data_IF_510692816835
#
_entry.id   IF_510692816835
#
_cell.length_a   1.000
_cell.length_b   1.000
_cell.length_c   1.000
_cell.angle_alpha   90.00
_cell.angle_beta   90.00
_cell.angle_gamma   90.00
#
_symmetry.space_group_name_H-M   'P 1'
#
loop_
_entity.id
_entity.type
_entity.pdbx_description
1 polymer ?
#
# COMPACT_ATOMS: atom_id res chain seq x y z
N UNK A 1 -12.13 -8.28 -0.15
CA UNK A 1 -11.25 -9.07 -0.32
C UNK A 1 -10.16 -8.22 0.02
N UNK A 2 -8.60 -8.39 0.62
CA UNK A 2 -7.36 -7.90 0.33
C UNK A 2 -6.66 -8.60 -0.65
N UNK A 3 -5.73 -8.34 -1.60
CA UNK A 3 -4.57 -8.78 -2.28
C UNK A 3 -3.16 -8.20 -1.67
N UNK A 4 -2.18 -9.08 -0.74
CA UNK A 4 -1.17 -8.08 -0.72
C UNK A 4 -0.35 -9.14 -1.25
N UNK A 5 0.26 -8.57 -2.20
CA UNK A 5 1.34 -9.51 -3.60
C UNK A 5 2.36 -8.39 -3.50
N UNK A 6 3.77 -8.90 -4.17
CA UNK A 6 4.55 -8.53 -4.74
C UNK A 6 4.75 -8.73 -6.16
N UNK A 7 5.21 -8.12 -7.34
CA UNK A 7 4.77 -8.03 -8.57
C UNK A 7 5.72 -8.92 -9.73
N UNK A 8 6.67 -9.41 -8.69
CA UNK A 8 7.67 -10.36 -9.69
C UNK A 8 7.32 -11.66 -9.64
N UNK A 9 6.72 -12.69 -8.79
CA UNK A 9 6.13 -13.78 -8.74
C UNK A 9 4.82 -14.27 -8.34
N UNK A 10 3.82 -14.54 -9.18
CA UNK A 10 2.75 -15.14 -8.94
C UNK A 10 2.61 -16.24 -7.96
N UNK A 11 3.73 -16.96 -8.17
CA UNK A 11 3.86 -18.13 -7.43
C UNK A 11 3.96 -17.13 -5.62
N UNK A 12 4.27 -16.66 -5.58
CA UNK A 12 4.80 -15.73 -4.30
C UNK A 12 3.33 -15.09 -3.78
N UNK A 13 2.26 -15.00 -4.05
CA UNK A 13 1.29 -14.50 -3.54
C UNK A 13 0.65 -15.08 -2.88
N UNK A 14 0.05 -14.31 -1.38
CA UNK A 14 -1.14 -14.64 -0.51
C UNK A 14 -2.25 -13.99 -0.55
N UNK A 15 -3.26 -14.84 -0.41
CA UNK A 15 -4.30 -13.87 -0.59
C UNK A 15 -5.22 -14.06 0.95
N UNK A 16 -5.99 -13.10 1.56
CA UNK A 16 -6.59 -13.29 3.04
C UNK A 16 -7.81 -13.10 2.68
N UNK A 17 -9.05 -14.19 2.81
CA UNK A 17 -10.69 -13.77 2.78
C UNK A 17 -10.66 -13.23 4.21
N UNK A 18 -11.58 -11.65 4.54
CA UNK A 18 -12.34 -11.85 5.71
C UNK A 18 -13.31 -11.29 5.21
N UNK A 19 -14.21 -11.31 6.58
CA UNK A 19 -15.69 -10.26 7.04
C UNK A 19 -16.10 -9.28 6.08
N UNK A 20 -16.95 -8.60 4.84
CA UNK A 20 -16.44 -7.16 5.03
C UNK A 20 -17.00 -6.22 5.72
N UNK A 21 -17.33 -6.73 6.98
CA UNK A 21 -17.37 -5.93 8.58
C UNK A 21 -15.80 -5.41 8.71
N UNK A 22 -14.71 -6.40 8.45
CA UNK A 22 -13.31 -6.07 8.92
C UNK A 22 -12.58 -5.04 7.90
N UNK A 23 -11.83 -4.26 9.35
CA UNK A 23 -11.34 -2.69 8.15
C UNK A 23 -10.03 -3.58 7.23
N UNK A 24 -9.86 -2.73 6.59
CA UNK A 24 -8.86 -3.84 5.47
C UNK A 24 -7.21 -3.11 6.24
N UNK A 25 -7.12 -2.23 7.50
CA UNK A 25 -6.01 -1.99 8.02
C UNK A 25 -5.91 -2.95 8.99
N UNK A 26 -6.52 -4.08 9.28
CA UNK A 26 -6.47 -5.18 10.01
C UNK A 26 -5.28 -6.18 9.28
N UNK A 27 -6.06 -6.26 8.18
CA UNK A 27 -4.88 -7.40 6.98
C UNK A 27 -3.33 -7.18 7.11
N UNK A 28 -3.16 -5.63 7.94
CA UNK A 28 -1.65 -5.86 7.83
C UNK A 28 -0.96 -6.43 9.05
N UNK A 29 -1.92 -6.81 10.19
CA UNK A 29 -1.48 -7.50 11.30
C UNK A 29 -1.18 -8.94 11.11
N UNK A 30 -1.52 -9.47 10.19
CA UNK A 30 -1.38 -10.44 9.65
C UNK A 30 -0.20 -10.98 8.68
N UNK A 31 0.61 -10.16 8.15
CA UNK A 31 1.79 -10.05 6.70
C UNK A 31 2.68 -9.97 7.66
N UNK A 32 3.70 -11.06 7.22
CA UNK A 32 4.79 -11.64 7.42
C UNK A 32 6.12 -10.64 6.60
N UNK A 33 6.76 -10.09 7.74
CA UNK A 33 7.19 -8.61 6.26
C UNK A 33 8.27 -9.68 6.54
N UNK A 34 9.10 -9.13 5.53
CA UNK A 34 10.23 -10.00 4.88
C UNK A 34 11.54 -8.65 4.98
N UNK A 35 12.39 -8.66 5.07
CA UNK A 35 13.90 -7.32 5.12
C UNK A 35 14.06 -7.30 3.64
N UNK A 36 14.34 -5.55 3.49
CA UNK A 36 14.41 -5.46 1.91
C UNK A 36 13.48 -5.63 0.89
N UNK A 37 12.42 -5.99 1.68
CA UNK A 37 10.94 -5.96 0.83
C UNK A 37 10.25 -4.66 0.20
N UNK A 38 9.97 -4.06 -0.42
CA UNK A 38 8.79 -3.13 -0.94
C UNK A 38 7.05 -3.56 -0.19
N UNK A 39 6.57 -2.66 0.19
CA UNK A 39 5.13 -3.22 0.79
C UNK A 39 4.63 -1.58 0.22
N UNK A 40 3.83 -1.66 -0.79
CA UNK A 40 2.78 -0.73 -1.18
C UNK A 40 1.48 -0.69 -0.50
N UNK A 41 0.65 0.23 -0.40
CA UNK A 41 -0.71 0.44 0.38
C UNK A 41 -1.23 1.31 -0.36
N UNK A 42 -2.55 1.22 -0.24
CA UNK A 42 -3.47 2.38 -0.60
C UNK A 42 -3.54 3.26 1.12
N UNK A 43 -4.47 3.91 0.57
CA UNK A 43 -4.88 4.97 2.08
C UNK A 43 -5.27 4.49 2.78
N UNK A 44 -5.88 3.05 2.40
CA UNK A 44 -7.24 2.70 3.58
C UNK A 44 -6.27 1.54 4.72
N UNK A 45 -4.90 1.74 4.28
CA UNK A 45 -3.60 1.02 5.42
C UNK A 45 -2.71 1.90 5.67
N UNK A 46 -3.04 2.98 6.53
CA UNK A 46 -2.93 3.97 7.14
C UNK A 46 -2.51 3.46 8.98
N UNK A 47 -2.19 2.54 8.87
CA UNK A 47 -1.86 2.00 10.68
C UNK A 47 -0.26 2.11 10.43
N UNK A 48 -0.40 3.89 11.37
CA UNK A 48 1.40 3.78 11.74
C UNK A 48 2.05 2.66 12.56
N UNK A 49 1.26 1.83 13.34
CA UNK A 49 2.02 1.18 14.59
C UNK A 49 2.83 0.18 12.81
N UNK A 50 1.41 -0.58 12.08
CA UNK A 50 2.19 -1.62 10.89
C UNK A 50 3.60 -0.87 10.32
N UNK A 51 3.19 0.61 10.19
CA UNK A 51 4.13 1.30 9.17
C UNK A 51 5.42 1.06 9.77
N UNK A 52 5.85 1.33 11.42
CA UNK A 52 6.78 1.02 11.66
C UNK A 52 7.24 -0.27 12.31
N UNK A 53 6.33 -1.28 12.37
CA UNK A 53 6.95 -2.47 12.61
C UNK A 53 7.57 -3.22 10.88
N UNK A 54 6.96 -2.45 9.53
CA UNK A 54 7.77 -2.70 8.63
C UNK A 54 8.81 -2.00 8.80
N UNK A 55 9.17 -0.69 9.14
CA UNK A 55 10.90 -0.07 9.31
C UNK A 55 11.29 -0.86 10.00
N UNK A 56 10.92 -1.40 11.61
CA UNK A 56 11.99 -2.57 12.08
C UNK A 56 12.11 -3.41 11.81
N UNK A 57 11.75 -3.84 10.40
CA UNK A 57 12.17 -5.22 10.03
C UNK A 57 13.20 -5.18 9.00
N UNK A 58 13.20 -4.12 8.81
CA UNK A 58 14.63 -3.40 7.63
C UNK A 58 14.17 -3.49 6.46
N UNK A 59 12.55 -3.28 6.11
CA UNK A 59 11.89 -3.29 4.89
C UNK A 59 11.32 -2.13 4.75
N UNK A 60 10.56 -1.27 3.23
CA UNK A 60 10.19 -0.54 2.88
C UNK A 60 8.67 -0.21 2.48
N UNK A 61 8.52 0.66 2.78
CA UNK A 61 6.77 1.22 2.40
C UNK A 61 6.48 2.44 1.63
N UNK A 62 5.43 1.91 1.22
CA UNK A 62 5.16 3.03 -0.13
C UNK A 62 3.38 3.07 0.18
N UNK A 63 2.77 4.39 0.96
CA UNK A 63 1.73 4.41 1.57
C UNK A 63 0.85 5.68 0.68
N UNK A 64 -0.30 5.70 0.53
CA UNK A 64 -1.03 7.04 -0.15
C UNK A 64 -1.08 7.84 0.83
N UNK A 65 -1.04 8.88 1.83
CA UNK A 65 -1.33 9.64 2.37
C UNK A 65 -2.72 10.55 2.82
N UNK A 66 -3.29 9.91 3.94
CA UNK A 66 -4.55 10.96 3.79
C UNK A 66 -4.82 12.16 4.35
N UNK A 67 -5.70 12.79 3.90
CA UNK A 67 -5.51 14.32 3.99
C UNK A 67 -5.25 15.40 5.28
N UNK A 68 -5.72 14.29 6.07
CA UNK A 68 -5.73 15.11 7.51
C UNK A 68 -4.33 14.92 8.48
N UNK A 69 -3.11 13.84 7.50
CA UNK A 69 -2.13 13.68 8.20
C UNK A 69 -1.06 15.06 8.96
N UNK A 70 -1.04 14.88 10.33
CA UNK A 70 -0.58 16.00 10.64
C UNK A 70 0.61 15.73 11.40
N UNK A 71 1.13 16.37 10.53
CA UNK A 71 3.16 16.12 10.54
C UNK A 71 3.64 17.35 10.65
N UNK A 72 5.20 17.62 10.92
CA UNK A 72 5.97 18.85 10.40
C UNK A 72 7.49 18.01 10.07
N UNK A 73 7.63 19.34 8.87
CA UNK A 73 9.10 19.28 8.18
C UNK A 73 10.23 19.31 8.89
N UNK A 74 11.12 18.08 9.30
CA UNK A 74 12.03 18.33 9.20
C UNK A 74 13.23 18.72 8.56
N UNK A 75 12.85 18.18 7.46
CA UNK A 75 14.28 18.62 5.92
C UNK A 75 13.37 18.26 5.02
N UNK A 76 13.99 19.70 3.88
CA UNK A 76 13.86 19.84 2.76
C UNK A 76 15.15 19.20 1.86
N UNK A 77 14.31 17.91 0.76
CA UNK A 77 14.89 18.66 -0.72
C UNK A 77 14.80 19.77 -1.75
N UNK A 78 15.93 20.36 -1.62
CA UNK A 78 16.40 21.65 -2.66
C UNK A 78 15.90 21.36 -3.88
N UNK A 79 16.15 20.29 -4.37
CA UNK A 79 16.11 20.34 -5.64
C UNK A 79 15.20 18.56 -6.01
N UNK A 80 14.19 19.26 -6.92
CA UNK A 80 13.19 18.25 -7.28
C UNK A 80 13.32 18.27 -9.06
N UNK A 81 12.92 16.52 -9.23
CA UNK A 81 12.67 16.42 -10.38
C UNK A 81 11.20 17.13 -11.45
N UNK A 82 10.97 17.25 -12.41
CA UNK A 82 9.75 17.66 -12.98
C UNK A 82 8.61 16.66 -12.11
N UNK A 83 7.71 17.13 -12.01
CA UNK A 83 6.45 16.72 -11.12
C UNK A 83 6.26 16.34 -9.96
N UNK A 84 7.45 16.59 -9.28
CA UNK A 84 8.20 16.01 -8.05
C UNK A 84 7.90 17.69 -7.45
N UNK A 85 6.78 18.03 -6.85
CA UNK A 85 6.11 19.00 -5.54
C UNK A 85 6.64 19.15 -4.24
N UNK A 86 7.10 18.25 -3.80
CA UNK A 86 7.74 18.40 -2.69
C UNK A 86 8.05 16.98 -2.46
N UNK A 87 9.45 16.93 -2.12
CA UNK A 87 10.40 15.81 -1.22
C UNK A 87 10.78 16.30 -0.26
N UNK A 88 10.68 15.58 1.11
CA UNK A 88 10.88 16.31 2.23
C UNK A 88 10.34 15.07 3.26
N UNK A 89 11.61 15.25 4.75
CA UNK A 89 11.60 14.49 5.43
C UNK A 89 10.33 15.09 6.93
N UNK A 90 9.86 14.02 6.88
CA UNK A 90 9.00 14.75 8.24
C UNK A 90 8.53 13.44 9.38
N UNK A 91 8.20 14.50 10.38
CA UNK A 91 8.11 13.41 11.86
C UNK A 91 6.36 13.93 12.19
N UNK A 92 5.89 13.19 12.33
CA UNK A 92 4.61 12.60 13.04
C UNK A 92 4.27 14.30 14.13
N UNK A 93 3.32 14.74 14.25
CA UNK A 93 3.23 15.47 15.80
C UNK A 93 1.73 15.32 16.17
N UNK A 94 0.44 14.19 16.07
CA UNK A 94 -0.14 13.37 16.72
C UNK A 94 0.31 13.29 17.67
N UNK A 95 -0.23 13.26 19.12
CA UNK A 95 0.28 12.35 20.18
C UNK A 95 0.09 10.82 20.27
N UNK A 96 -1.08 10.40 19.83
CA UNK A 96 -1.29 8.67 19.24
C UNK A 96 -0.60 8.71 18.08
N UNK A 97 -0.18 9.58 17.10
CA UNK A 97 0.55 8.78 15.81
C UNK A 97 2.09 9.30 16.33
N UNK A 98 2.64 9.89 16.95
CA UNK A 98 3.76 9.96 17.34
C UNK A 98 4.57 8.75 17.52
N UNK A 99 3.79 8.77 18.85
CA UNK A 99 3.98 7.23 19.84
C UNK A 99 3.68 6.28 19.00
N UNK A 100 2.96 6.11 17.70
CA UNK A 100 3.14 4.59 16.95
C UNK A 100 4.52 4.72 16.16
N UNK A 101 4.85 5.79 15.45
CA UNK A 101 5.79 5.50 14.54
C UNK A 101 6.93 6.92 14.86
N UNK A 102 7.62 6.93 15.94
CA UNK A 102 8.49 7.87 16.60
C UNK A 102 9.73 8.36 15.86
N UNK A 103 9.96 7.90 14.69
CA UNK A 103 11.36 8.26 13.89
C UNK A 103 10.84 9.17 12.55
N UNK A 104 11.31 9.72 11.87
CA UNK A 104 11.57 10.61 10.59
C UNK A 104 10.65 9.34 9.42
N UNK A 105 9.95 9.90 8.52
CA UNK A 105 9.82 9.40 6.98
C UNK A 105 9.78 10.36 6.33
N UNK A 106 10.18 10.24 4.79
CA UNK A 106 9.94 10.87 3.61
C UNK A 106 8.66 11.14 3.56
N UNK A 107 7.82 12.33 3.01
CA UNK A 107 6.85 12.82 2.36
C UNK A 107 7.00 12.99 0.95
N UNK A 108 6.33 12.65 -0.16
CA UNK A 108 6.68 13.10 -1.63
C UNK A 108 5.13 13.62 -2.11
N UNK A 109 5.18 14.68 -2.97
CA UNK A 109 4.26 15.42 -3.29
C UNK A 109 4.40 14.90 -4.69
N UNK A 110 3.69 14.43 -5.37
CA UNK A 110 3.69 14.07 -7.37
C UNK A 110 2.53 14.44 -7.85
N UNK A 111 2.40 15.23 -8.79
CA UNK A 111 1.83 15.70 -9.82
C UNK A 111 1.66 14.46 -10.85
N UNK A 112 1.08 14.14 -11.25
CA UNK A 112 0.32 13.32 -12.27
C UNK A 112 -0.11 13.72 -13.56
N UNK A 113 0.79 13.40 -14.68
CA UNK A 113 -0.06 14.36 -15.72
C UNK A 113 -1.04 13.97 -16.55
N UNK A 114 -1.14 12.26 -15.97
CA UNK A 114 -2.21 11.48 -17.18
C UNK A 114 -3.42 11.45 -16.45
N UNK A 115 -3.66 11.66 -14.93
CA UNK A 115 -4.31 11.65 -14.10
C UNK A 115 -5.02 12.94 -14.02
N UNK A 116 -3.93 13.89 -14.43
CA UNK A 116 -4.23 15.12 -13.77
C UNK A 116 -4.88 15.65 -12.37
N UNK A 117 -4.26 15.02 -11.66
CA UNK A 117 -4.03 14.95 -9.99
C UNK A 117 -2.49 14.52 -9.28
N UNK A 118 -2.74 15.49 -7.78
CA UNK A 118 -1.70 15.08 -6.91
C UNK A 118 -1.96 14.20 -5.97
N UNK A 119 -1.11 13.24 -6.34
CA UNK A 119 -0.52 12.33 -4.90
C UNK A 119 0.41 12.89 -3.79
N UNK A 120 0.25 12.07 -2.47
CA UNK A 120 1.45 12.31 -1.61
C UNK A 120 1.15 10.40 -0.71
N UNK A 121 2.71 10.76 -1.00
CA UNK A 121 3.06 9.58 -0.78
C UNK A 121 4.01 9.24 0.84
N UNK A 122 3.86 8.39 1.63
CA UNK A 122 4.80 8.39 2.95
C UNK A 122 5.57 7.31 2.58
N UNK A 123 6.82 7.39 2.89
CA UNK A 123 7.54 6.28 2.31
C UNK A 123 9.01 6.50 3.71
N UNK A 124 9.62 4.99 4.07
CA UNK A 124 11.07 5.19 5.07
C UNK A 124 12.14 4.87 3.57
N UNK A 125 11.57 4.70 2.33
CA UNK A 125 12.47 4.10 1.63
C UNK A 125 13.85 5.71 1.19
N UNK A 126 14.28 6.31 1.72
CA UNK A 126 15.36 7.46 1.62
C UNK A 126 16.13 7.41 0.52
N UNK A 127 16.75 5.90 -0.10
CA UNK A 127 17.65 5.82 -1.13
C UNK A 127 17.18 6.07 -2.31
N UNK A 128 15.99 5.24 -2.79
CA UNK A 128 15.16 5.16 -3.88
C UNK A 128 15.11 7.11 -4.19
N UNK A 129 14.35 7.12 -5.38
CA UNK A 129 14.31 8.99 -5.92
C UNK A 129 12.55 8.88 -5.91
N UNK A 130 12.40 10.04 -5.69
CA UNK A 130 10.77 10.56 -5.52
C UNK A 130 9.83 9.86 -6.83
N UNK A 131 10.71 10.09 -8.02
CA UNK A 131 10.14 9.48 -9.32
C UNK A 131 10.03 7.86 -9.05
N UNK A 132 10.85 7.12 -8.74
CA UNK A 132 11.02 5.78 -8.81
C UNK A 132 9.65 5.32 -7.34
N UNK A 133 9.41 6.11 -6.46
CA UNK A 133 8.51 6.10 -5.16
C UNK A 133 7.04 5.86 -5.85
N UNK A 134 6.74 7.05 -7.14
CA UNK A 134 5.51 7.42 -7.59
C UNK A 134 5.70 5.77 -8.52
N UNK A 135 6.40 5.53 -9.50
CA UNK A 135 6.47 4.78 -10.27
C UNK A 135 5.75 3.36 -9.74
N UNK A 136 6.68 3.29 -8.66
CA UNK A 136 5.90 1.62 -7.47
C UNK A 136 4.87 1.87 -7.26
N UNK A 137 4.07 3.13 -6.82
CA UNK A 137 2.96 3.15 -6.55
C UNK A 137 1.99 3.13 -7.40
N UNK A 138 1.78 3.59 -8.71
CA UNK A 138 1.53 3.12 -9.78
C UNK A 138 1.42 1.82 -10.45
N UNK A 139 2.37 0.79 -9.98
CA UNK A 139 1.98 -0.57 -10.31
C UNK A 139 1.07 -1.14 -9.15
N UNK A 140 0.68 -0.61 -8.00
CA UNK A 140 -0.51 -0.73 -7.25
C UNK A 140 -2.03 -0.83 -8.41
N UNK A 141 -1.81 -0.17 -9.01
CA UNK A 141 -2.77 -0.56 -10.31
C UNK A 141 -3.41 -1.76 -10.76
N UNK A 142 -2.31 -2.65 -11.10
CA UNK A 142 -2.24 -3.74 -11.34
C UNK A 142 -2.83 -4.38 -10.53
N UNK A 143 -3.58 -4.33 -9.26
CA UNK A 143 -4.32 -4.88 -8.37
C UNK A 143 -5.77 -4.95 -8.80
N UNK A 144 -5.96 -3.72 -9.14
CA UNK A 144 -7.17 -3.55 -9.17
C UNK A 144 -7.60 -3.72 -11.24
N UNK A 145 -6.73 -3.58 -11.49
CA UNK A 145 -6.81 -5.03 -13.12
C UNK A 145 -7.19 -5.81 -12.63
N UNK A 146 -6.39 -6.55 -11.53
CA UNK A 146 -6.53 -8.16 -11.74
C UNK A 146 -7.65 -8.51 -10.77
N UNK A 147 -8.51 -7.62 -10.06
CA UNK A 147 -10.06 -7.95 -9.42
C UNK A 147 -10.70 -7.31 -10.67
N UNK A 148 -10.29 -6.54 -11.62
CA UNK A 148 -11.29 -6.32 -12.70
C UNK A 148 -11.45 -7.72 -13.49
N UNK A 149 -10.69 -7.66 -13.84
CA UNK A 149 -10.53 -9.66 -14.76
C UNK A 149 -11.37 -10.33 -13.96
N UNK A 150 -11.17 -10.59 -12.71
CA UNK A 150 -11.50 -11.78 -11.87
C UNK A 150 -13.12 -11.48 -12.03
N UNK A 151 -13.76 -10.23 -11.74
CA UNK A 151 -15.33 -10.26 -11.78
C UNK A 151 -15.46 -9.78 -13.14
N UNK A 152 -14.91 -9.84 -14.20
CA UNK A 152 -15.52 -10.10 -15.68
C UNK A 152 -15.66 -11.38 -16.19
N UNK A 153 -14.52 -12.24 -15.67
CA UNK A 153 -14.12 -13.55 -16.84
C UNK A 153 -14.71 -14.81 -15.42
N UNK A 154 -14.84 -14.39 -14.35
CA UNK A 154 -15.37 -15.42 -13.32
C UNK A 154 -16.40 -15.71 -12.68
N UNK A 155 -17.06 -14.44 -13.58
CA UNK A 155 -18.68 -14.27 -13.03
C UNK A 155 -18.57 -14.11 -11.11
N UNK A 156 -17.66 -13.92 -10.97
CA UNK A 156 -17.59 -14.21 -8.79
C UNK A 156 -18.99 -13.28 -8.64
N UNK A 157 -19.72 -12.35 -9.65
CA UNK A 157 -20.53 -11.60 -9.12
C UNK A 157 -21.95 -12.19 -8.20
N UNK A 158 -21.89 -13.98 -8.14
CA UNK A 158 -22.57 -14.99 -7.65
C UNK A 158 -21.69 -15.59 -6.83
N UNK A 159 -21.41 -16.46 -6.12
CA UNK A 159 -20.55 -17.37 -5.62
C UNK A 159 -22.16 -18.35 -5.73
N UNK A 160 -20.97 -19.67 -6.03
CA UNK A 160 -21.78 -21.44 -5.97
C UNK A 160 -22.34 -21.43 -4.90
N UNK A 161 -21.89 -21.46 -3.93
CA UNK A 161 -21.67 -22.32 -2.14
C UNK A 161 -22.54 -20.76 -1.72
N UNK A 162 -22.67 -20.47 -0.21
CA UNK A 162 -22.75 -19.95 0.42
C UNK A 162 -21.99 -20.58 1.63
N UNK A 163 -21.60 -21.52 1.57
CA UNK A 163 -20.36 -21.85 2.63
C UNK A 163 -19.38 -21.12 2.67
N UNK A 164 -18.63 -20.74 3.58
CA UNK A 164 -16.95 -19.95 3.70
C UNK A 164 -16.15 -21.17 2.91
N UNK A 165 -16.28 -22.07 2.96
CA UNK A 165 -15.37 -23.17 2.49
C UNK A 165 -15.49 -23.39 0.86
N UNK A 166 -16.53 -23.10 0.17
CA UNK A 166 -16.46 -22.88 -0.62
C UNK A 166 -16.71 -21.72 -1.78
N UNK A 167 -16.88 -20.14 -0.97
CA UNK A 167 -16.30 -19.35 -1.35
C UNK A 167 -14.70 -19.21 -1.60
N UNK A 168 -14.30 -19.88 -0.18
CA UNK A 168 -12.43 -19.95 -0.28
C UNK A 168 -12.14 -20.58 -1.76
N UNK A 169 -12.74 -21.77 -1.82
CA UNK A 169 -12.81 -22.81 -3.51
C UNK A 169 -12.54 -21.71 -4.61
N UNK A 170 -13.51 -21.42 -4.84
CA UNK A 170 -13.93 -20.09 -6.14
C UNK A 170 -12.77 -19.30 -5.87
N UNK A 171 -12.67 -18.51 -4.69
CA UNK A 171 -11.52 -17.52 -4.82
C UNK A 171 -10.45 -17.94 -5.58
N UNK A 172 -10.08 -19.40 -5.10
CA UNK A 172 -8.69 -20.10 -5.21
C UNK A 172 -8.48 -20.07 -6.62
N UNK A 173 -9.37 -20.96 -7.15
CA UNK A 173 -9.68 -21.27 -8.27
C UNK A 173 -9.46 -20.16 -9.07
N UNK A 174 -10.30 -19.05 -8.94
CA UNK A 174 -9.80 -17.90 -9.70
C UNK A 174 -9.08 -17.40 -9.92
N UNK A 175 -7.71 -17.48 -8.67
CA UNK A 175 -6.17 -16.92 -8.81
C UNK A 175 -5.69 -17.97 -9.29
N UNK A 176 -5.78 -19.13 -9.68
CA UNK A 176 -4.97 -20.10 -9.81
C UNK A 176 -5.15 -19.77 -12.02
N UNK A 177 -6.36 -19.53 -12.06
CA UNK A 177 -6.63 -19.05 -13.90
C UNK A 177 -6.57 -17.77 -14.33
N UNK A 178 -6.10 -17.06 -13.71
CA UNK A 178 -5.29 -15.84 -13.86
C UNK A 178 -3.80 -16.05 -14.45
#
# INVERSE_FOLDING_TARGET
>A
LSLVGSEMCIRDSFYTVTAASKHDSTAMYSIHYEPNAYYIFDRAYDSFKELYRIHLTGSFFVVRAKTNLKCTTVKWKRRMPKYVLTDAEVKLTGYLSEKKYPESFRLIRYYDEEDDREFTFLTNATHVSALDIANLYKKRWSVELFFKWLKQHLKIKRFWGTTENAVRIQISVAIITY
#
